data_IF_797688183198
#
_entry.id   IF_797688183198
#
_cell.length_a   1.000
_cell.length_b   1.000
_cell.length_c   1.000
_cell.angle_alpha   90.00
_cell.angle_beta   90.00
_cell.angle_gamma   90.00
#
_symmetry.space_group_name_H-M   'P 1'
#
loop_
_entity.id
_entity.type
_entity.pdbx_description
1 polymer ?
#
# COMPACT_ATOMS: atom_id res chain seq x y z
N UNK A 1 -31.55 -34.19 -27.68
CA UNK A 1 -30.38 -33.46 -28.14
C UNK A 1 -30.13 -31.95 -27.54
N UNK A 2 -31.55 -31.29 -27.31
CA UNK A 2 -31.47 -30.08 -26.97
C UNK A 2 -31.15 -30.39 -24.86
N UNK A 3 -31.59 -31.14 -24.65
CA UNK A 3 -31.50 -31.34 -22.92
C UNK A 3 -30.06 -31.35 -22.63
N UNK A 4 -29.58 -32.26 -23.41
CA UNK A 4 -27.91 -32.23 -23.03
C UNK A 4 -27.06 -31.56 -22.99
N UNK A 5 -27.45 -30.85 -24.43
CA UNK A 5 -26.29 -29.47 -24.98
C UNK A 5 -26.33 -28.51 -23.23
N UNK A 6 -27.85 -27.76 -23.36
CA UNK A 6 -28.15 -27.29 -21.67
C UNK A 6 -27.20 -27.74 -20.54
N UNK A 7 -27.23 -29.16 -20.39
CA UNK A 7 -26.54 -29.52 -19.19
C UNK A 7 -25.14 -29.40 -19.51
N UNK A 8 -24.56 -29.76 -20.33
CA UNK A 8 -23.69 -29.23 -20.59
C UNK A 8 -22.65 -27.54 -20.72
N UNK A 9 -23.19 -26.88 -21.21
CA UNK A 9 -23.22 -25.53 -20.91
C UNK A 9 -23.55 -25.29 -19.64
N UNK A 10 -24.52 -25.80 -18.86
CA UNK A 10 -24.38 -24.79 -17.55
C UNK A 10 -23.00 -25.86 -16.52
N UNK A 11 -22.72 -26.91 -16.99
CA UNK A 11 -21.69 -27.44 -16.23
C UNK A 11 -20.30 -26.78 -16.60
N UNK A 12 -20.48 -26.24 -18.08
CA UNK A 12 -19.18 -25.48 -18.10
C UNK A 12 -18.76 -23.87 -17.55
N UNK A 13 -20.37 -23.54 -17.96
CA UNK A 13 -20.75 -22.00 -16.90
C UNK A 13 -20.16 -22.40 -15.50
N UNK A 14 -20.77 -23.56 -14.98
CA UNK A 14 -20.30 -23.71 -13.13
C UNK A 14 -18.50 -23.57 -13.23
N UNK A 15 -17.76 -24.74 -14.07
CA UNK A 15 -16.27 -24.55 -14.26
C UNK A 15 -15.75 -23.25 -14.18
N UNK A 16 -16.74 -22.11 -15.13
CA UNK A 16 -15.96 -20.99 -15.59
C UNK A 16 -15.74 -20.10 -14.21
N UNK A 17 -17.14 -20.29 -13.44
CA UNK A 17 -17.21 -19.65 -12.33
C UNK A 17 -16.43 -19.93 -11.37
N UNK A 18 -16.01 -21.30 -11.24
CA UNK A 18 -14.76 -22.05 -10.32
C UNK A 18 -13.42 -21.49 -10.56
N UNK A 19 -12.96 -21.08 -11.11
CA UNK A 19 -11.61 -20.58 -11.88
C UNK A 19 -11.14 -18.89 -11.15
N UNK A 20 -11.99 -18.29 -10.37
CA UNK A 20 -11.35 -17.37 -9.79
C UNK A 20 -11.63 -17.28 -8.24
N UNK A 21 -11.99 -18.18 -7.64
CA UNK A 21 -11.97 -18.21 -6.27
C UNK A 21 -10.09 -18.62 -5.90
N UNK A 22 -9.59 -17.31 -6.35
CA UNK A 22 -8.07 -17.12 -5.28
C UNK A 22 -8.76 -16.83 -3.76
N UNK A 23 -7.99 -17.39 -3.13
CA UNK A 23 -8.63 -16.80 -1.67
C UNK A 23 -7.73 -15.58 -1.46
N UNK A 24 -8.36 -14.31 -0.91
CA UNK A 24 -7.62 -13.59 -1.43
C UNK A 24 -8.00 -13.09 0.26
N UNK A 25 -6.89 -12.65 0.99
CA UNK A 25 -6.76 -12.12 2.31
C UNK A 25 -6.89 -10.64 2.62
N UNK A 26 -7.30 -10.37 3.54
CA UNK A 26 -7.37 -9.02 4.10
C UNK A 26 -6.00 -8.18 4.83
N UNK A 27 -5.59 -7.31 3.97
CA UNK A 27 -4.48 -7.01 4.82
C UNK A 27 -4.53 -5.12 4.90
N UNK A 28 -3.51 -4.91 6.01
CA UNK A 28 -4.34 -3.47 6.58
C UNK A 28 -3.27 -2.61 6.52
N UNK A 29 -3.09 -1.35 6.40
CA UNK A 29 -1.62 -0.46 6.27
C UNK A 29 -2.51 0.79 7.43
N UNK A 30 -1.76 1.18 8.16
CA UNK A 30 -1.90 2.40 9.23
C UNK A 30 -1.07 3.55 8.86
N UNK A 31 -1.52 4.64 8.72
CA UNK A 31 -1.02 6.20 8.29
C UNK A 31 -1.52 6.92 9.23
N UNK A 32 -0.32 6.89 9.95
CA UNK A 32 0.39 8.23 10.94
C UNK A 32 0.27 9.56 10.74
N UNK A 33 -0.25 10.54 11.16
CA UNK A 33 -0.58 12.01 11.35
C UNK A 33 1.03 12.67 12.35
N UNK A 34 1.76 12.73 12.63
CA UNK A 34 2.60 13.61 13.42
C UNK A 34 2.62 15.05 13.28
N UNK A 35 2.17 16.09 14.23
CA UNK A 35 2.58 17.02 14.37
C UNK A 35 3.74 17.73 14.23
N UNK A 36 4.38 18.54 13.61
CA UNK A 36 5.98 18.85 13.84
C UNK A 36 5.90 20.27 14.64
N UNK A 37 6.45 20.53 15.62
CA UNK A 37 6.62 21.54 16.89
C UNK A 37 7.03 23.06 16.07
N UNK A 38 8.25 22.78 15.45
CA UNK A 38 9.19 23.93 14.97
C UNK A 38 8.91 23.92 13.11
N UNK A 39 7.97 23.30 12.58
CA UNK A 39 8.48 23.42 11.03
C UNK A 39 6.43 23.25 10.84
N UNK A 40 6.10 24.20 9.78
CA UNK A 40 4.75 23.84 9.32
C UNK A 40 4.97 22.77 8.93
N UNK A 41 3.81 21.63 9.34
CA UNK A 41 4.11 20.80 8.58
C UNK A 41 3.44 19.29 9.26
N UNK A 42 3.31 18.34 8.67
CA UNK A 42 2.61 16.86 9.11
C UNK A 42 3.83 15.97 8.58
N UNK A 43 4.14 15.36 9.16
CA UNK A 43 5.28 14.02 9.32
C UNK A 43 4.28 12.67 8.83
N UNK A 44 4.03 12.40 7.66
CA UNK A 44 2.75 10.80 7.57
C UNK A 44 3.82 9.67 7.18
N UNK A 45 3.32 9.05 8.40
CA UNK A 45 4.06 7.46 8.12
C UNK A 45 2.69 6.41 7.18
N UNK A 46 3.52 5.53 6.33
CA UNK A 46 2.61 4.33 6.33
C UNK A 46 3.10 3.55 6.84
N UNK A 47 2.63 2.62 7.84
CA UNK A 47 2.73 1.11 8.32
C UNK A 47 1.77 -0.09 7.69
N UNK A 48 2.57 -0.99 6.95
CA UNK A 48 1.78 -2.36 6.36
C UNK A 48 2.12 -3.52 7.19
N UNK A 49 2.54 -2.98 8.39
CA UNK A 49 3.01 -4.47 9.69
C UNK A 49 4.35 -4.64 9.22
N UNK A 50 5.48 -4.26 8.32
CA UNK A 50 6.91 -4.88 8.40
C UNK A 50 7.52 -3.75 9.71
N UNK A 51 8.60 -4.45 9.94
CA UNK A 51 9.52 -3.67 11.23
C UNK A 51 9.80 -2.31 10.28
N UNK A 52 9.35 -1.00 10.68
CA UNK A 52 9.28 -0.19 10.23
C UNK A 52 9.57 0.97 11.53
N UNK A 53 10.86 0.57 12.01
CA UNK A 53 11.87 1.48 12.67
C UNK A 53 11.43 3.07 12.17
N UNK A 54 10.97 4.21 12.84
CA UNK A 54 10.81 5.49 12.88
C UNK A 54 11.14 6.28 14.33
N UNK A 55 11.67 7.27 13.73
CA UNK A 55 12.49 8.44 14.30
C UNK A 55 10.92 9.26 14.41
N UNK A 56 10.14 9.30 15.55
CA UNK A 56 9.26 10.81 15.75
C UNK A 56 9.78 12.21 15.63
N UNK A 57 11.44 12.18 15.87
CA UNK A 57 12.15 13.61 15.85
C UNK A 57 12.93 13.93 14.52
N UNK A 58 13.61 12.52 13.95
CA UNK A 58 14.13 12.55 12.82
C UNK A 58 13.17 12.63 11.28
N UNK A 59 14.20 12.85 10.13
CA UNK A 59 13.82 12.39 9.39
C UNK A 59 13.31 11.12 8.86
N UNK A 60 12.04 10.66 8.01
CA UNK A 60 12.05 9.76 7.22
C UNK A 60 13.03 8.60 6.34
N UNK A 61 13.60 7.61 7.04
CA UNK A 61 14.42 7.12 6.40
C UNK A 61 14.05 6.74 4.58
N UNK A 62 14.86 6.42 3.94
CA UNK A 62 14.48 6.18 2.67
C UNK A 62 13.19 5.02 2.37
N UNK A 63 13.33 3.53 3.40
CA UNK A 63 12.76 3.13 3.40
C UNK A 63 11.08 3.57 3.91
N UNK A 64 10.42 4.46 4.14
CA UNK A 64 9.50 4.96 4.59
C UNK A 64 9.26 6.22 3.57
N UNK A 65 10.47 6.65 2.77
CA UNK A 65 9.44 7.77 1.94
C UNK A 65 9.32 6.98 0.56
N UNK A 66 7.89 7.34 0.46
CA UNK A 66 7.26 6.80 -1.20
C UNK A 66 7.78 7.58 -2.13
N UNK A 67 7.98 7.24 -3.69
CA UNK A 67 8.36 7.34 -4.63
C UNK A 67 7.30 7.10 -6.17
N UNK A 68 7.31 8.00 -6.84
CA UNK A 68 5.98 8.57 -7.89
C UNK A 68 7.33 7.30 -9.05
N UNK A 69 6.69 7.34 -9.92
CA UNK A 69 7.17 6.25 -11.41
C UNK A 69 8.55 6.72 -11.90
N UNK A 70 9.11 7.63 -11.43
CA UNK A 70 10.54 8.22 -11.69
C UNK A 70 11.32 8.47 -10.52
N UNK A 71 10.75 7.51 -9.83
CA UNK A 71 11.80 7.79 -8.53
C UNK A 71 11.73 8.88 -7.50
N UNK A 72 10.94 10.08 -7.86
CA UNK A 72 11.11 11.20 -7.33
C UNK A 72 9.79 11.04 -6.06
N UNK A 73 10.62 11.58 -5.00
CA UNK A 73 9.96 11.72 -3.72
C UNK A 73 8.31 12.21 -3.48
N UNK A 74 7.34 11.54 -3.26
CA UNK A 74 6.48 11.73 -2.54
C UNK A 74 6.00 12.50 -1.83
N UNK A 75 5.61 13.64 -1.86
CA UNK A 75 5.54 14.84 -0.12
C UNK A 75 4.21 15.15 -0.11
N UNK A 76 3.02 14.24 0.96
CA UNK A 76 2.21 14.17 1.10
C UNK A 76 2.02 15.72 2.48
N UNK A 77 1.09 16.58 1.55
CA UNK A 77 0.57 17.93 2.54
C UNK A 77 -0.56 17.96 3.52
N UNK A 78 -1.07 16.77 3.44
CA UNK A 78 -2.17 16.40 4.71
C UNK A 78 -2.67 14.92 4.91
N UNK A 79 -3.19 14.82 6.33
CA UNK A 79 -3.66 13.20 5.81
C UNK A 79 -4.58 12.81 4.67
N UNK A 80 -5.50 13.87 4.24
CA UNK A 80 -6.82 13.87 3.12
C UNK A 80 -5.76 13.38 2.26
N UNK A 81 -4.25 13.91 1.69
CA UNK A 81 -3.80 13.93 0.47
C UNK A 81 -3.44 12.35 0.45
N UNK A 82 -2.77 11.88 1.87
CA UNK A 82 -2.20 10.41 2.14
C UNK A 82 -3.58 9.71 1.93
N UNK A 83 -4.77 10.28 2.02
CA UNK A 83 -6.03 9.26 2.28
C UNK A 83 -6.03 8.97 0.85
N UNK A 84 -6.07 10.23 0.09
CA UNK A 84 -6.27 10.28 -1.71
C UNK A 84 -5.51 9.13 -2.16
N UNK A 85 -4.10 9.46 -2.33
CA UNK A 85 -3.15 8.28 -2.45
C UNK A 85 -3.51 6.75 -2.56
N UNK A 86 -3.53 6.72 -1.23
CA UNK A 86 -4.22 4.90 -0.42
C UNK A 86 -5.51 4.45 -1.27
N UNK A 87 -6.25 5.60 -1.72
CA UNK A 87 -7.72 5.11 -2.20
C UNK A 87 -7.76 4.76 -3.64
N UNK A 88 -6.75 5.77 -4.42
CA UNK A 88 -6.39 5.60 -5.62
C UNK A 88 -6.10 4.33 -6.31
N UNK A 89 -5.53 3.74 -4.83
CA UNK A 89 -4.43 2.10 -5.30
C UNK A 89 -5.20 1.02 -4.53
N UNK A 90 -6.80 1.38 -4.73
CA UNK A 90 -7.46 0.25 -4.26
C UNK A 90 -7.98 0.75 -2.86
N UNK A 91 -6.69 0.73 -1.61
CA UNK A 91 -7.34 1.09 0.19
C UNK A 91 -8.58 1.63 0.10
N UNK A 92 -9.32 0.30 1.10
CA UNK A 92 -10.37 1.47 1.45
C UNK A 92 -10.05 1.89 2.84
N UNK A 93 -10.74 2.98 3.66
CA UNK A 93 -10.59 3.20 4.93
C UNK A 93 -11.42 3.05 5.74
N UNK A 94 -10.82 1.83 6.89
CA UNK A 94 -11.73 1.21 8.09
C UNK A 94 -12.01 2.55 9.28
N UNK A 95 -11.14 2.85 9.81
CA UNK A 95 -11.44 3.86 11.47
C UNK A 95 -10.04 4.66 11.42
N UNK A 96 -10.46 5.62 12.06
CA UNK A 96 -9.60 6.66 12.15
C UNK A 96 -9.94 7.02 14.03
N UNK A 97 -8.53 7.03 14.63
CA UNK A 97 -8.66 7.37 16.04
C UNK A 97 -7.09 8.02 16.46
N UNK A 98 -7.26 8.92 17.61
CA UNK A 98 -5.79 9.66 18.06
C UNK A 98 -5.04 9.44 19.50
N UNK A 99 -3.80 9.15 19.13
CA UNK A 99 -3.32 9.21 20.76
C UNK A 99 -2.35 10.36 20.75
N UNK A 100 -1.68 10.26 22.16
CA UNK A 100 -0.74 11.01 22.41
C UNK A 100 0.52 10.32 22.66
N UNK A 101 2.03 10.63 22.13
CA UNK A 101 3.13 10.09 22.49
C UNK A 101 3.95 11.13 23.10
N UNK A 102 4.99 11.26 23.34
CA UNK A 102 5.56 12.34 23.94
C UNK A 102 5.16 13.67 24.68
N UNK A 103 3.83 14.10 24.52
CA UNK A 103 2.88 15.09 24.74
C UNK A 103 2.58 15.49 23.16
N UNK A 104 2.63 14.69 22.30
CA UNK A 104 2.02 14.89 20.86
C UNK A 104 1.22 14.52 20.59
N UNK A 105 0.32 15.08 19.72
CA UNK A 105 -0.94 14.45 19.42
C UNK A 105 -0.57 13.60 17.86
N UNK A 106 -0.97 12.33 17.89
CA UNK A 106 -0.66 11.23 16.93
C UNK A 106 -1.86 10.80 16.25
N UNK A 107 -2.49 11.21 14.84
CA UNK A 107 -3.36 10.70 14.01
C UNK A 107 -3.18 9.75 13.78
N UNK A 108 -4.43 8.34 13.82
CA UNK A 108 -4.30 7.05 13.47
C UNK A 108 -5.07 7.21 11.97
N UNK A 109 -4.60 7.01 10.86
CA UNK A 109 -5.72 6.13 9.98
C UNK A 109 -5.76 4.77 9.18
N UNK A 110 -6.74 3.94 9.88
CA UNK A 110 -6.80 2.21 9.50
C UNK A 110 -7.05 2.51 7.78
N UNK A 111 -6.53 1.44 7.07
CA UNK A 111 -6.96 0.99 5.62
C UNK A 111 -7.23 -0.48 5.56
N UNK A 112 -7.75 -0.61 4.61
CA UNK A 112 -7.49 -2.32 4.17
C UNK A 112 -7.64 -2.65 2.75
N UNK A 113 -7.30 -3.41 2.43
CA UNK A 113 -7.09 -4.19 1.00
C UNK A 113 -7.21 -5.24 1.35
N UNK A 114 -8.65 -5.62 0.23
CA UNK A 114 -7.95 -7.30 0.34
C UNK A 114 -7.34 -8.19 -1.29
N UNK A 115 -6.69 -8.81 -1.31
CA UNK A 115 -5.42 -8.96 -2.41
C UNK A 115 -5.30 -10.26 -2.07
N UNK A 116 -4.25 -10.97 -3.00
CA UNK A 116 -3.47 -12.39 -2.73
C UNK A 116 -2.55 -12.70 -1.83
N UNK A 117 -1.83 -11.53 -1.28
CA UNK A 117 -0.38 -11.37 -0.68
C UNK A 117 -0.31 -9.57 -0.75
N UNK A 118 0.04 -9.39 0.75
CA UNK A 118 1.52 -8.36 0.33
C UNK A 118 1.93 -7.30 -0.56
N UNK A 119 2.44 -8.37 -1.87
CA UNK A 119 3.03 -7.63 -2.47
C UNK A 119 1.65 -7.04 -3.67
N UNK A 120 1.00 -7.56 -3.51
CA UNK A 120 -0.31 -7.08 -4.56
C UNK A 120 -1.22 -6.30 -3.76
N UNK A 121 -1.48 -6.14 -2.90
CA UNK A 121 -1.83 -5.40 -2.07
C UNK A 121 -1.37 -3.96 -2.00
N UNK A 122 0.47 -4.08 -2.09
CA UNK A 122 1.18 -3.01 -2.51
C UNK A 122 1.07 -2.46 -3.47
N UNK A 123 0.62 -2.93 -4.69
CA UNK A 123 0.88 -3.00 -5.87
C UNK A 123 0.74 -1.06 -6.37
N UNK A 124 1.52 -0.78 -6.82
CA UNK A 124 1.85 0.91 -7.48
C UNK A 124 1.88 1.73 -5.99
N UNK A 125 2.65 1.40 -4.86
CA UNK A 125 3.21 1.99 -3.80
C UNK A 125 4.55 1.25 -3.45
N UNK A 126 5.30 1.80 -3.67
CA UNK A 126 7.24 1.67 -3.64
C UNK A 126 8.02 2.94 -3.43
N UNK A 127 8.64 1.98 -2.26
CA UNK A 127 9.49 2.94 -1.46
C UNK A 127 10.69 3.75 -2.27
N UNK A 128 11.48 4.52 -1.83
CA UNK A 128 12.58 4.93 -2.10
C UNK A 128 13.80 3.67 -2.23
N UNK A 129 13.78 2.77 -1.23
CA UNK A 129 14.69 2.24 -1.26
C UNK A 129 14.42 0.98 -2.35
N UNK A 130 13.28 1.01 -2.22
CA UNK A 130 12.81 -0.56 -3.49
C UNK A 130 12.74 -0.05 -4.55
N UNK A 131 12.52 1.06 -4.94
CA UNK A 131 12.68 1.29 -6.77
C UNK A 131 14.45 1.84 -7.12
N UNK A 132 15.70 1.59 -5.64
CA UNK A 132 16.53 2.16 -6.03
C UNK A 132 16.91 0.75 -6.66
N UNK A 133 16.45 -0.45 -5.60
CA UNK A 133 17.36 -2.03 -5.86
C UNK A 133 16.47 -2.56 -7.03
N UNK A 134 15.08 -1.54 -7.64
CA UNK A 134 14.74 -2.08 -8.39
C UNK A 134 15.59 -1.97 -9.65
N UNK A 135 16.28 -0.28 -9.84
CA UNK A 135 16.85 0.27 -10.58
C UNK A 135 18.29 -0.42 -11.17
N UNK A 136 19.05 -0.79 -9.88
CA UNK A 136 19.84 -1.83 -9.77
C UNK A 136 19.91 -3.52 -10.55
N UNK A 137 18.91 -3.58 -10.00
CA UNK A 137 18.98 -4.80 -10.97
C UNK A 137 18.74 -4.71 -12.07
N UNK A 138 17.61 -3.95 -12.93
CA UNK A 138 17.47 -3.46 -14.00
C UNK A 138 18.71 -3.33 -14.96
N UNK A 139 19.62 -2.59 -14.80
CA UNK A 139 21.29 -2.47 -15.25
C UNK A 139 21.63 -3.52 -15.37
N UNK A 140 22.03 -4.43 -14.09
CA UNK A 140 22.89 -5.65 -14.09
C UNK A 140 22.19 -6.94 -15.36
N UNK A 141 21.22 -6.53 -15.32
CA UNK A 141 20.30 -7.55 -16.38
C UNK A 141 20.65 -7.05 -17.85
N UNK A 142 20.42 -5.90 -17.94
CA UNK A 142 20.89 -5.24 -19.03
C UNK A 142 22.56 -5.64 -19.90
N UNK A 143 23.60 -5.49 -18.26
CA UNK A 143 25.14 -5.19 -18.89
C UNK A 143 25.20 -6.50 -19.41
N UNK A 144 24.37 -7.68 -18.47
CA UNK A 144 24.42 -9.27 -18.95
C UNK A 144 24.29 -9.55 -20.29
N UNK A 145 23.75 -8.65 -20.96
CA UNK A 145 23.10 -9.33 -22.57
C UNK A 145 24.32 -8.20 -23.92
#
# INVERSE_FOLDING_TARGET
>A
MKIRIIKCLLVFCFALISYNAYSQHRYYCEVKGIEKELSSGLKIIFDFGTKASYNIWGDLSSKLKFVDDKGEEIKFNSMVDAANYMVERGWIFAQAYSSVYGGHPVIHWIFYKDAENMEKAREGIMTKTEYKDLIDKLEELYERK
#
